data_IF_476262304304
#
_entry.id   IF_476262304304
#
_cell.length_a   1.000
_cell.length_b   1.000
_cell.length_c   1.000
_cell.angle_alpha   90.00
_cell.angle_beta   90.00
_cell.angle_gamma   90.00
#
_symmetry.space_group_name_H-M   'P 1'
#
loop_
_entity.id
_entity.type
_entity.pdbx_description
1 polymer ?
#
# COMPACT_ATOMS: atom_id res chain seq x y z
N UNK A 1 9.17 34.61 21.96
CA UNK A 1 8.83 33.87 22.90
C UNK A 1 9.13 32.27 23.28
N UNK A 2 8.84 32.04 24.77
CA UNK A 2 8.98 30.56 24.41
C UNK A 2 7.97 29.66 24.67
N UNK A 3 7.95 28.66 23.31
CA UNK A 3 6.69 28.09 22.86
C UNK A 3 6.32 27.11 24.19
N UNK A 4 5.36 27.40 25.02
CA UNK A 4 5.22 26.79 26.06
C UNK A 4 4.67 25.42 25.24
N UNK A 5 4.94 23.88 25.70
CA UNK A 5 4.66 22.46 25.82
C UNK A 5 2.55 23.02 25.88
N UNK A 6 1.94 22.47 25.03
CA UNK A 6 0.78 22.97 24.68
C UNK A 6 -0.07 21.42 25.77
N UNK A 7 0.64 20.38 26.29
CA UNK A 7 0.14 19.66 27.07
C UNK A 7 0.49 19.39 28.28
N UNK A 8 1.43 20.76 28.63
CA UNK A 8 1.82 21.08 30.38
C UNK A 8 0.39 21.09 31.23
N UNK A 9 -0.16 21.67 30.70
CA UNK A 9 -1.53 21.25 31.95
C UNK A 9 -2.46 20.70 31.97
N UNK A 10 -2.39 19.36 30.67
CA UNK A 10 -3.59 18.67 30.29
C UNK A 10 -3.77 17.83 31.47
N UNK A 11 -2.95 17.45 32.53
CA UNK A 11 -3.52 16.61 33.54
C UNK A 11 -4.33 17.23 34.88
N UNK A 12 -4.09 18.59 34.71
CA UNK A 12 -4.98 19.24 35.52
C UNK A 12 -6.69 19.89 34.82
N UNK A 13 -5.87 20.00 33.62
CA UNK A 13 -7.33 20.26 33.17
C UNK A 13 -8.16 19.37 32.75
N UNK A 14 -7.71 17.92 33.01
CA UNK A 14 -8.49 16.60 32.66
C UNK A 14 -9.29 16.61 34.14
N UNK A 15 -7.88 16.66 35.31
CA UNK A 15 -8.21 16.10 36.52
C UNK A 15 -9.84 17.20 37.16
N UNK A 16 -9.96 18.76 36.15
CA UNK A 16 -10.98 19.53 36.21
C UNK A 16 -11.96 19.19 35.71
N UNK A 17 -11.87 18.14 34.35
CA UNK A 17 -12.92 18.23 33.38
C UNK A 17 -13.91 16.94 34.01
N UNK A 18 -12.98 15.96 34.99
CA UNK A 18 -13.67 14.75 35.49
C UNK A 18 -14.70 14.94 36.97
N UNK A 19 -14.10 16.27 37.19
CA UNK A 19 -15.00 17.11 38.97
C UNK A 19 -16.53 17.51 37.73
N UNK A 20 -16.25 17.68 36.64
CA UNK A 20 -17.71 18.22 36.47
C UNK A 20 -18.58 17.39 35.33
N UNK A 21 -19.75 17.44 35.43
CA UNK A 21 -21.21 16.67 34.56
C UNK A 21 -20.60 17.73 33.18
N UNK A 22 -20.03 17.43 32.87
CA UNK A 22 -20.02 18.25 30.98
C UNK A 22 -18.91 19.58 31.09
N UNK A 23 -18.53 19.90 29.66
CA UNK A 23 -18.37 20.97 29.26
C UNK A 23 -18.65 22.49 29.76
N UNK A 24 -20.20 22.53 29.46
CA UNK A 24 -20.17 23.21 29.79
C UNK A 24 -20.39 23.66 31.42
N UNK A 25 -20.51 23.29 32.40
CA UNK A 25 -19.84 23.64 33.61
C UNK A 25 -18.64 23.98 33.51
N UNK A 26 -17.71 23.06 33.27
CA UNK A 26 -16.20 23.14 33.28
C UNK A 26 -16.11 24.99 32.74
N UNK A 27 -16.66 25.27 31.60
CA UNK A 27 -17.19 26.77 31.04
C UNK A 27 -17.45 27.53 31.97
N UNK A 28 -18.47 27.58 32.83
CA UNK A 28 -18.92 27.95 33.87
C UNK A 28 -17.81 28.41 35.28
N UNK A 29 -17.47 26.93 35.63
CA UNK A 29 -16.14 27.20 36.77
C UNK A 29 -15.03 28.44 36.23
N UNK A 30 -14.70 28.19 34.53
CA UNK A 30 -13.37 28.78 34.37
C UNK A 30 -13.98 30.59 34.02
N UNK A 31 -15.32 30.82 33.61
CA UNK A 31 -15.44 32.05 33.49
C UNK A 31 -15.89 32.83 35.05
N UNK A 32 -16.55 31.79 35.78
CA UNK A 32 -16.47 32.57 37.49
C UNK A 32 -14.97 33.09 38.16
N UNK A 33 -14.24 31.87 37.61
CA UNK A 33 -13.18 31.83 37.94
C UNK A 33 -12.20 33.32 37.40
N UNK A 34 -12.60 33.27 36.39
CA UNK A 34 -11.91 34.72 36.35
C UNK A 34 -12.43 36.04 36.56
N UNK A 35 -14.02 36.25 36.69
CA UNK A 35 -14.58 36.71 37.19
C UNK A 35 -14.59 37.67 38.53
N UNK A 36 -14.04 36.78 39.65
CA UNK A 36 -13.71 36.32 40.87
C UNK A 36 -12.13 36.91 40.88
N UNK A 37 -11.28 36.57 39.99
CA UNK A 37 -9.71 36.55 40.11
C UNK A 37 -8.86 37.21 39.39
N UNK A 38 -9.69 37.94 38.11
CA UNK A 38 -8.55 38.24 37.51
C UNK A 38 -9.76 39.53 36.90
N UNK A 39 -9.00 40.55 36.08
CA UNK A 39 -9.88 42.14 35.53
C UNK A 39 -10.63 41.78 34.40
N UNK A 40 -10.55 39.89 34.01
CA UNK A 40 -11.12 40.01 32.56
C UNK A 40 -11.80 40.73 32.39
N UNK A 41 -13.34 41.00 32.80
CA UNK A 41 -14.56 41.82 32.26
C UNK A 41 -14.47 43.34 32.74
N UNK A 42 -13.76 43.54 33.20
CA UNK A 42 -13.36 45.20 34.04
C UNK A 42 -11.85 45.80 33.06
N UNK A 43 -11.00 45.12 33.17
CA UNK A 43 -9.79 46.24 32.62
C UNK A 43 -9.50 46.25 31.13
N UNK A 44 -10.53 45.73 30.09
CA UNK A 44 -9.89 46.07 28.55
C UNK A 44 -11.25 47.09 28.12
N UNK A 45 -12.79 46.97 28.81
CA UNK A 45 -14.05 47.35 27.98
C UNK A 45 -14.85 46.33 27.96
N UNK A 46 -15.92 46.64 28.14
CA UNK A 46 -17.33 45.53 28.05
C UNK A 46 -17.25 44.69 26.66
N UNK A 47 -16.76 45.14 25.67
CA UNK A 47 -16.39 44.30 24.17
C UNK A 47 -15.20 43.38 24.17
N UNK A 48 -14.26 43.74 25.01
CA UNK A 48 -12.78 43.46 24.87
C UNK A 48 -12.58 41.99 25.15
N UNK A 49 -13.31 41.48 26.47
CA UNK A 49 -13.51 40.10 26.79
C UNK A 49 -13.75 39.10 26.24
N UNK A 50 -15.16 39.72 25.21
CA UNK A 50 -15.97 38.39 24.41
C UNK A 50 -14.97 38.84 23.14
N UNK A 51 -14.53 39.30 22.55
CA UNK A 51 -13.62 39.67 21.19
C UNK A 51 -12.42 38.45 21.95
N UNK A 52 -12.13 38.71 22.56
CA UNK A 52 -10.84 37.92 23.14
C UNK A 52 -11.40 36.19 23.17
N UNK A 53 -12.40 35.71 23.76
CA UNK A 53 -13.09 34.48 24.14
C UNK A 53 -13.01 34.13 22.64
N UNK A 54 -13.88 34.99 21.62
CA UNK A 54 -14.57 34.59 20.84
C UNK A 54 -13.32 34.56 18.90
N UNK A 55 -12.50 34.96 19.27
CA UNK A 55 -10.80 34.91 18.65
C UNK A 55 -10.33 33.42 18.89
N UNK A 56 -10.25 33.27 20.61
CA UNK A 56 -9.20 32.09 20.59
C UNK A 56 -10.40 30.82 19.98
N UNK A 57 -11.91 30.82 20.50
CA UNK A 57 -12.33 29.66 19.78
C UNK A 57 -12.25 29.30 18.45
N UNK A 58 -12.21 30.62 17.69
CA UNK A 58 -12.48 30.65 15.74
C UNK A 58 -10.88 30.01 15.98
N UNK A 59 -10.08 30.54 16.29
CA UNK A 59 -8.75 30.08 16.17
C UNK A 59 -8.55 28.38 16.66
N UNK A 60 -8.70 27.92 17.38
CA UNK A 60 -8.91 26.51 17.61
C UNK A 60 -9.90 25.48 17.15
N UNK A 61 -10.80 26.12 16.48
CA UNK A 61 -12.06 25.55 15.68
C UNK A 61 -11.66 25.42 14.53
N UNK A 62 -11.07 26.17 14.07
CA UNK A 62 -10.44 26.11 12.75
C UNK A 62 -9.45 24.96 12.44
N UNK A 63 -8.45 24.85 13.51
CA UNK A 63 -7.45 24.13 13.13
C UNK A 63 -8.33 22.46 13.73
N UNK A 64 -9.32 22.17 14.63
CA UNK A 64 -10.08 21.20 14.91
C UNK A 64 -10.51 20.76 13.71
N UNK A 65 -11.08 21.45 12.88
CA UNK A 65 -11.98 21.29 11.42
C UNK A 65 -11.29 20.39 10.56
N UNK A 66 -10.26 21.78 10.53
CA UNK A 66 -9.17 21.34 9.18
C UNK A 66 -8.10 20.00 9.61
N UNK A 67 -7.76 19.72 10.88
CA UNK A 67 -7.30 18.12 11.20
C UNK A 67 -8.22 17.35 11.00
N UNK A 68 -9.62 17.45 11.28
CA UNK A 68 -10.71 15.96 10.58
C UNK A 68 -10.77 16.23 9.47
N UNK A 69 -10.30 16.96 8.75
CA UNK A 69 -11.06 17.11 7.21
C UNK A 69 -9.40 16.24 6.49
N UNK A 70 -8.80 16.95 7.04
CA UNK A 70 -7.05 15.99 6.62
C UNK A 70 -6.99 14.79 6.72
N UNK A 71 -7.76 14.46 8.59
CA UNK A 71 -7.42 12.76 8.88
C UNK A 71 -8.18 11.75 7.94
N UNK A 72 -9.43 12.34 7.52
CA UNK A 72 -10.94 11.74 6.82
C UNK A 72 -10.13 11.46 4.95
N UNK A 73 -9.51 12.71 4.58
CA UNK A 73 -8.84 12.50 3.49
C UNK A 73 -7.73 11.48 3.11
N UNK A 74 -6.69 11.21 4.48
CA UNK A 74 -5.89 10.23 4.41
C UNK A 74 -6.50 8.68 4.49
N UNK A 75 -7.45 8.85 5.31
CA UNK A 75 -8.05 7.47 5.42
C UNK A 75 -8.70 7.05 4.01
N UNK A 76 -9.13 7.77 3.41
CA UNK A 76 -10.02 7.77 2.10
C UNK A 76 -8.58 7.02 0.95
N UNK A 77 -7.58 7.89 1.32
CA UNK A 77 -6.72 7.14 -0.36
C UNK A 77 -6.10 5.90 0.49
N UNK A 78 -5.73 5.82 1.62
CA UNK A 78 -5.04 4.74 2.37
C UNK A 78 -6.30 3.75 2.11
N UNK A 79 -7.62 3.83 2.03
CA UNK A 79 -8.41 2.56 1.73
C UNK A 79 -8.42 2.53 0.20
N UNK A 80 -8.58 3.78 -0.67
CA UNK A 80 -8.67 3.24 -1.84
C UNK A 80 -7.66 2.40 -2.34
N UNK A 81 -5.75 2.92 -1.94
CA UNK A 81 -4.69 2.32 -2.47
C UNK A 81 -4.72 0.92 -1.56
N UNK A 82 -5.02 0.52 -0.75
CA UNK A 82 -5.31 -0.93 0.28
C UNK A 82 -6.66 -1.45 -1.52
N UNK A 83 -7.66 -1.05 -1.28
CA UNK A 83 -8.69 -1.70 -2.74
C UNK A 83 -8.06 -2.37 -3.76
N UNK A 84 -6.95 -1.32 -4.40
CA UNK A 84 -6.31 -1.24 -5.50
C UNK A 84 -5.14 -2.31 -5.62
N UNK A 85 -4.84 -2.38 -4.46
CA UNK A 85 -3.68 -2.97 -4.31
C UNK A 85 -3.98 -4.96 -4.53
N UNK A 86 -5.27 -4.86 -3.68
CA UNK A 86 -5.78 -6.07 -3.32
C UNK A 86 -6.51 -6.29 -4.73
N UNK A 87 -7.33 -5.61 -5.01
CA UNK A 87 -7.79 -6.09 -6.79
C UNK A 87 -6.68 -6.06 -7.66
N UNK A 88 -5.59 -5.87 -7.77
CA UNK A 88 -4.17 -5.86 -8.69
C UNK A 88 -3.81 -7.28 -8.49
N UNK A 89 -3.89 -7.54 -7.01
CA UNK A 89 -3.28 -9.03 -6.84
C UNK A 89 -4.12 -10.32 -6.70
N UNK A 90 -5.28 -10.03 -7.04
CA UNK A 90 -6.40 -10.75 -7.31
C UNK A 90 -6.35 -10.90 -8.59
N UNK A 91 -6.32 -9.46 -9.65
CA UNK A 91 -6.87 -10.06 -11.36
C UNK A 91 -5.00 -10.67 -11.87
N UNK A 92 -4.22 -10.74 -10.87
CA UNK A 92 -2.42 -11.14 -11.11
C UNK A 92 -2.83 -12.67 -10.78
N UNK A 93 -3.41 -13.01 -9.49
CA UNK A 93 -3.40 -14.70 -9.10
C UNK A 93 -4.71 -15.16 -10.58
N UNK A 94 -5.56 -14.39 -10.52
CA UNK A 94 -6.64 -14.87 -11.54
C UNK A 94 -5.88 -15.52 -12.62
N UNK A 95 -4.94 -14.21 -13.73
CA UNK A 95 -4.32 -14.51 -14.69
C UNK A 95 -3.18 -15.38 -14.38
N UNK A 96 -2.12 -15.68 -13.99
CA UNK A 96 -1.40 -16.99 -13.28
C UNK A 96 -2.62 -18.18 -13.00
N UNK A 97 -3.12 -17.96 -12.66
CA UNK A 97 -4.22 -19.90 -12.66
C UNK A 97 -5.10 -19.84 -14.08
N UNK A 98 -5.08 -18.68 -14.60
CA UNK A 98 -5.28 -19.12 -16.03
C UNK A 98 -4.26 -19.68 -17.28
N UNK A 99 -3.05 -18.97 -17.35
CA UNK A 99 -2.08 -19.32 -17.65
C UNK A 99 -1.26 -20.76 -17.48
N UNK A 100 -1.69 -20.76 -16.22
CA UNK A 100 -1.26 -22.71 -15.48
C UNK A 100 -2.27 -23.37 -15.54
N UNK A 101 -3.67 -23.29 -16.40
CA UNK A 101 -4.52 -23.83 -16.82
C UNK A 101 -3.90 -24.19 -18.34
N UNK A 102 -3.46 -22.87 -19.28
CA UNK A 102 -3.66 -23.02 -20.42
C UNK A 102 -1.98 -23.58 -20.77
N UNK A 103 -1.27 -23.73 -20.09
CA UNK A 103 -0.67 -24.35 -19.85
C UNK A 103 0.81 -25.92 -19.06
N UNK A 104 -0.91 -26.12 -19.48
CA UNK A 104 -0.90 -27.58 -18.52
C UNK A 104 -0.82 -28.58 -19.38
N UNK A 105 0.43 -28.75 -19.95
CA UNK A 105 0.92 -29.94 -21.07
C UNK A 105 -0.15 -31.23 -20.46
N UNK A 106 -0.89 -31.44 -21.45
CA UNK A 106 -1.61 -32.37 -21.31
C UNK A 106 -0.27 -33.20 -21.93
N UNK A 107 0.13 -34.54 -20.70
CA UNK A 107 0.79 -35.62 -21.02
C UNK A 107 0.26 -36.28 -22.18
N UNK A 108 0.52 -36.18 -23.71
CA UNK A 108 0.18 -37.31 -24.28
C UNK A 108 0.51 -38.83 -24.08
N UNK A 109 -0.23 -39.42 -23.43
CA UNK A 109 -0.58 -41.23 -23.29
C UNK A 109 0.70 -41.97 -23.92
N UNK A 110 2.05 -42.50 -23.87
CA UNK A 110 3.07 -43.04 -24.25
C UNK A 110 2.35 -44.02 -25.66
N UNK A 111 1.17 -44.49 -25.68
CA UNK A 111 0.26 -45.55 -27.08
C UNK A 111 0.34 -44.07 -28.02
N UNK A 112 0.12 -43.10 -27.78
CA UNK A 112 0.05 -42.19 -29.15
C UNK A 112 1.20 -42.47 -29.95
N UNK A 113 2.65 -41.69 -29.24
CA UNK A 113 3.56 -41.45 -29.21
C UNK A 113 4.28 -43.02 -29.89
N UNK A 114 4.17 -43.88 -28.96
CA UNK A 114 4.13 -45.05 -30.47
C UNK A 114 3.61 -45.15 -31.17
N UNK A 115 2.48 -44.93 -31.75
CA UNK A 115 1.77 -45.10 -33.01
C UNK A 115 2.32 -43.81 -34.33
N UNK A 116 2.53 -42.63 -33.70
CA UNK A 116 3.02 -41.97 -34.55
C UNK A 116 4.54 -41.80 -35.00
N UNK A 117 5.63 -42.72 -34.08
CA UNK A 117 6.85 -43.17 -34.39
C UNK A 117 6.68 -44.26 -35.00
N UNK A 118 5.98 -45.42 -35.30
CA UNK A 118 5.76 -46.28 -36.05
C UNK A 118 5.14 -46.25 -37.70
N UNK A 119 4.51 -44.57 -37.92
CA UNK A 119 4.30 -44.50 -38.98
C UNK A 119 5.02 -43.65 -39.48
N UNK A 120 6.09 -42.61 -38.79
CA UNK A 120 6.93 -42.33 -39.25
C UNK A 120 8.57 -43.58 -40.30
N UNK A 121 8.51 -44.27 -39.02
CA UNK A 121 9.29 -45.57 -39.30
C UNK A 121 9.01 -46.30 -40.59
N UNK A 122 7.47 -46.74 -40.83
CA UNK A 122 7.16 -47.36 -42.00
C UNK A 122 6.60 -46.25 -43.24
N UNK A 123 7.25 -45.47 -43.27
CA UNK A 123 7.40 -44.39 -44.30
C UNK A 123 8.58 -44.03 -44.64
N UNK A 124 9.63 -44.16 -43.83
CA UNK A 124 10.99 -44.27 -44.27
C UNK A 124 11.46 -45.34 -44.48
N UNK A 125 10.69 -46.72 -43.96
CA UNK A 125 10.85 -47.96 -44.88
C UNK A 125 10.50 -47.87 -46.26
N UNK A 126 9.47 -47.39 -46.27
CA UNK A 126 9.33 -47.27 -47.79
C UNK A 126 10.40 -46.68 -48.78
N UNK A 127 11.00 -45.45 -48.48
CA UNK A 127 11.89 -44.85 -49.07
C UNK A 127 13.49 -45.44 -49.04
N UNK A 128 13.40 -46.70 -48.52
CA UNK A 128 14.91 -47.69 -48.52
C UNK A 128 14.90 -48.66 -48.93
N UNK A 129 13.67 -49.26 -50.37
CA UNK A 129 14.23 -49.90 -51.74
C UNK A 129 14.94 -49.32 -52.48
N UNK A 130 16.18 -48.90 -52.24
CA UNK A 130 17.25 -48.46 -53.29
C UNK A 130 18.71 -48.51 -52.55
N UNK A 131 19.36 -49.47 -52.89
CA UNK A 131 20.67 -50.45 -52.63
C UNK A 131 21.81 -49.20 -52.89
N UNK A 132 22.77 -49.68 -52.54
CA UNK A 132 23.92 -49.49 -51.22
C UNK A 132 24.95 -48.65 -51.75
N UNK A 133 26.02 -48.27 -50.35
CA UNK A 133 27.15 -47.72 -49.68
C UNK A 133 28.50 -47.94 -50.71
N UNK A 134 29.38 -47.44 -50.47
CA UNK A 134 30.23 -47.21 -49.10
C UNK A 134 30.66 -45.71 -48.82
N UNK A 135 31.28 -44.97 -47.30
CA UNK A 135 32.13 -45.43 -46.19
C UNK A 135 33.15 -44.94 -46.36
N UNK A 136 34.17 -44.14 -45.64
CA UNK A 136 34.33 -44.08 -44.31
C UNK A 136 35.18 -42.48 -43.93
N UNK A 137 34.97 -42.66 -42.63
CA UNK A 137 35.88 -41.88 -41.86
C UNK A 137 35.46 -40.75 -40.95
N UNK A 138 35.11 -40.97 -39.66
CA UNK A 138 36.28 -41.31 -38.33
C UNK A 138 36.22 -39.92 -37.83
N UNK A 139 36.32 -39.80 -36.34
CA UNK A 139 37.03 -38.50 -36.19
C UNK A 139 36.15 -37.90 -35.52
N UNK A 140 35.33 -37.34 -34.26
CA UNK A 140 36.45 -36.48 -32.63
C UNK A 140 36.41 -35.34 -33.10
N UNK A 141 35.68 -34.41 -32.12
CA UNK A 141 35.80 -34.08 -30.71
C UNK A 141 36.05 -32.29 -30.76
N UNK A 142 35.43 -31.63 -30.27
CA UNK A 142 35.89 -30.51 -29.76
C UNK A 142 36.34 -29.04 -30.39
N UNK A 143 35.54 -27.79 -30.04
CA UNK A 143 35.11 -26.88 -30.34
C UNK A 143 34.73 -26.21 -29.57
N UNK A 144 35.12 -25.79 -28.52
CA UNK A 144 34.55 -24.87 -27.20
C UNK A 144 35.79 -23.84 -27.66
N UNK A 145 35.01 -22.61 -27.70
CA UNK A 145 35.60 -21.50 -27.85
C UNK A 145 35.40 -20.52 -26.68
N UNK A 146 35.67 -20.06 -25.58
CA UNK A 146 35.84 -18.77 -24.86
C UNK A 146 36.23 -18.11 -25.64
N UNK A 147 36.54 -16.73 -25.09
CA UNK A 147 36.28 -16.08 -23.60
C UNK A 147 35.21 -14.90 -23.74
N UNK A 148 34.96 -14.29 -22.59
CA UNK A 148 34.75 -13.32 -21.85
C UNK A 148 34.98 -11.94 -22.95
N UNK A 149 34.22 -10.63 -23.26
CA UNK A 149 34.23 -9.98 -21.75
C UNK A 149 33.29 -8.70 -21.68
N UNK A 150 32.72 -7.79 -21.16
CA UNK A 150 32.82 -6.40 -20.11
C UNK A 150 31.70 -6.21 -20.15
N UNK A 151 31.58 -5.65 -19.08
CA UNK A 151 31.39 -4.58 -18.43
C UNK A 151 30.73 -3.01 -19.64
N UNK A 152 29.71 -2.70 -19.04
CA UNK A 152 29.41 -1.15 -19.47
C UNK A 152 28.02 -0.57 -18.40
N UNK A 153 28.40 0.86 -18.21
CA UNK A 153 27.68 1.86 -17.25
C UNK A 153 26.35 1.32 -16.98
#
# INVERSE_FOLDING_TARGET
>A
MPTKDPEQFDGVLLAMAQQHEGVSELLDTIFSFLARKTDFYTGAGESAAENMVMSKFKKHQSQAVEALAKKKRESEEADRKRKEKIAKAKEEEQNLGKQKQESKIVELTDEQAAQLQKELDAEKQKQEQGDPQPDPAETNKSGDSKPEDEEEE
#
